data_IF_553602293930
#
_entry.id   IF_553602293930
#
_cell.length_a   1.000
_cell.length_b   1.000
_cell.length_c   1.000
_cell.angle_alpha   90.00
_cell.angle_beta   90.00
_cell.angle_gamma   90.00
#
_symmetry.space_group_name_H-M   'P 1'
#
loop_
_entity.id
_entity.type
_entity.pdbx_description
1 polymer ?
#
# COMPACT_ATOMS: atom_id res chain seq x y z
N UNK A 1 17.59 9.39 -20.99
CA UNK A 1 18.98 8.79 -19.49
C UNK A 1 18.05 7.72 -19.40
N UNK A 2 18.80 6.50 -19.96
CA UNK A 2 18.41 5.26 -19.62
C UNK A 2 18.33 4.50 -18.00
N UNK A 3 17.11 4.14 -17.84
CA UNK A 3 16.71 3.25 -16.25
C UNK A 3 18.43 2.90 -15.82
N UNK A 4 18.83 2.05 -16.92
CA UNK A 4 20.28 1.12 -16.18
C UNK A 4 21.49 2.50 -15.82
N UNK A 5 21.55 3.28 -16.81
CA UNK A 5 22.41 4.59 -16.44
C UNK A 5 22.56 4.89 -14.86
N UNK A 6 21.09 5.73 -14.60
CA UNK A 6 20.98 6.18 -13.23
C UNK A 6 21.14 4.91 -12.27
N UNK A 7 20.55 3.51 -12.33
CA UNK A 7 20.88 2.89 -11.69
C UNK A 7 22.82 2.16 -11.27
N UNK A 8 23.50 2.82 -12.37
CA UNK A 8 24.88 1.91 -12.13
C UNK A 8 25.74 3.18 -11.63
N UNK A 9 25.55 4.48 -11.52
CA UNK A 9 25.47 5.75 -11.00
C UNK A 9 25.64 4.81 -8.87
N UNK A 10 24.98 4.21 -8.69
CA UNK A 10 24.73 3.84 -7.17
C UNK A 10 24.55 4.94 -6.36
N UNK A 11 24.47 5.16 -5.15
CA UNK A 11 24.40 5.96 -4.51
C UNK A 11 25.71 6.02 -3.49
N UNK A 12 26.11 7.22 -3.12
CA UNK A 12 27.21 7.35 -2.20
C UNK A 12 26.59 7.82 -0.50
N UNK A 13 27.32 7.11 0.14
CA UNK A 13 27.19 7.28 1.55
C UNK A 13 27.51 6.21 2.40
N UNK A 14 26.63 5.83 3.60
CA UNK A 14 26.63 4.31 4.26
C UNK A 14 25.85 3.53 3.15
N UNK A 15 25.84 2.23 3.14
CA UNK A 15 24.95 1.35 3.32
C UNK A 15 23.37 1.07 4.22
N UNK A 16 22.71 1.23 3.75
CA UNK A 16 21.36 0.91 4.45
C UNK A 16 21.91 -0.13 5.66
N UNK A 17 21.14 -0.29 6.78
CA UNK A 17 21.26 -1.37 7.84
C UNK A 17 21.14 -2.76 7.07
N UNK A 18 21.50 -3.73 7.95
CA UNK A 18 20.74 -5.52 7.26
C UNK A 18 19.68 -5.39 7.30
N UNK A 19 18.63 -4.72 8.32
CA UNK A 19 17.54 -5.14 8.51
C UNK A 19 16.81 -4.33 7.33
N UNK A 20 17.08 -3.63 6.41
CA UNK A 20 16.55 -2.59 5.83
C UNK A 20 17.05 -3.36 4.20
N UNK A 21 17.73 -4.53 4.28
CA UNK A 21 17.50 -5.40 2.70
C UNK A 21 17.30 -6.40 3.34
N UNK A 22 16.93 -6.75 4.14
CA UNK A 22 15.91 -8.05 4.51
C UNK A 22 14.41 -8.17 4.81
N UNK A 23 13.98 -7.00 5.26
CA UNK A 23 12.57 -6.43 5.75
C UNK A 23 11.47 -6.81 4.26
N UNK A 24 11.71 -6.69 3.10
CA UNK A 24 10.70 -6.80 2.17
C UNK A 24 10.79 -8.44 1.56
N UNK A 25 11.51 -9.32 2.12
CA UNK A 25 11.57 -10.78 2.06
C UNK A 25 11.02 -11.09 3.07
N UNK A 26 11.18 -10.85 4.39
CA UNK A 26 9.67 -11.22 5.45
C UNK A 26 8.60 -10.14 4.74
N UNK A 27 8.07 -9.50 4.08
CA UNK A 27 7.22 -9.36 3.90
C UNK A 27 6.61 -10.27 3.16
N UNK A 28 7.74 -10.80 1.85
CA UNK A 28 7.24 -11.82 0.64
C UNK A 28 6.74 -13.00 1.87
N UNK A 29 7.45 -13.17 2.18
CA UNK A 29 7.27 -14.50 3.34
C UNK A 29 5.73 -14.32 4.18
N UNK A 30 5.49 -13.66 4.87
CA UNK A 30 4.28 -12.95 5.01
C UNK A 30 3.32 -13.09 4.15
N UNK A 31 3.09 -12.05 2.83
CA UNK A 31 1.93 -12.43 1.66
C UNK A 31 1.91 -13.84 1.35
N UNK A 32 3.19 -14.63 1.35
CA UNK A 32 2.82 -16.13 1.02
C UNK A 32 2.04 -16.60 1.63
N UNK A 33 2.16 -16.71 3.42
CA UNK A 33 1.34 -16.94 4.29
C UNK A 33 -0.11 -16.14 3.88
N UNK A 34 -0.54 -15.58 3.95
CA UNK A 34 -2.09 -14.71 3.67
C UNK A 34 -2.28 -15.37 2.53
N UNK A 35 -1.40 -15.66 1.37
CA UNK A 35 -2.17 -16.40 0.48
C UNK A 35 -2.72 -17.62 0.50
N UNK A 36 -1.77 -18.12 1.27
CA UNK A 36 -2.11 -19.79 1.13
C UNK A 36 -3.77 -19.43 2.52
N UNK A 37 -3.71 -18.57 3.54
CA UNK A 37 -4.71 -18.97 4.07
C UNK A 37 -5.96 -18.09 3.40
N UNK A 38 -5.87 -17.39 2.64
CA UNK A 38 -6.65 -16.67 1.56
C UNK A 38 -7.29 -17.99 0.80
N UNK A 39 -6.72 -19.20 0.05
CA UNK A 39 -6.94 -19.76 -0.86
C UNK A 39 -7.17 -20.81 -0.52
N UNK A 40 -6.61 -21.43 0.21
CA UNK A 40 -6.36 -22.55 0.72
C UNK A 40 -7.66 -22.82 2.59
N UNK A 41 -7.91 -22.06 3.02
CA UNK A 41 -8.69 -21.85 4.32
C UNK A 41 -9.86 -21.25 3.71
N UNK A 42 -10.76 -21.07 5.20
CA UNK A 42 -11.60 -19.98 5.07
C UNK A 42 -11.50 -18.86 6.37
N UNK A 43 -10.28 -19.09 6.84
CA UNK A 43 -9.96 -18.48 8.51
C UNK A 43 -9.93 -17.04 8.11
N UNK A 44 -9.63 -16.51 7.07
CA UNK A 44 -9.72 -15.10 6.86
C UNK A 44 -10.94 -14.60 6.42
N UNK A 45 -12.20 -14.87 5.71
CA UNK A 45 -13.45 -14.55 5.69
C UNK A 45 -14.04 -14.06 6.64
N UNK A 46 -14.90 -13.55 5.95
CA UNK A 46 -16.55 -13.04 6.73
C UNK A 46 -17.37 -13.47 7.03
N UNK A 47 -17.76 -13.98 5.43
CA UNK A 47 -18.50 -15.15 5.05
C UNK A 47 -18.50 -15.97 4.52
N UNK A 48 -18.61 -17.26 5.05
CA UNK A 48 -18.08 -18.45 4.21
C UNK A 48 -19.21 -18.92 3.54
N UNK A 49 -20.38 -18.77 3.05
CA UNK A 49 -21.69 -18.81 2.28
C UNK A 49 -21.64 -18.41 1.23
N UNK A 50 -20.90 -17.32 1.17
CA UNK A 50 -20.16 -16.56 -0.10
C UNK A 50 -19.08 -16.76 -0.96
N UNK A 51 -18.89 -16.33 -2.04
CA UNK A 51 -17.70 -16.28 -2.71
C UNK A 51 -16.64 -15.34 -2.84
N UNK A 52 -15.51 -16.30 -2.06
CA UNK A 52 -14.24 -15.22 -1.22
C UNK A 52 -14.06 -14.02 -2.25
N UNK A 53 -14.42 -14.31 -3.32
CA UNK A 53 -13.75 -13.31 -4.97
C UNK A 53 -14.78 -11.65 -4.09
N UNK A 54 -15.99 -12.22 -3.36
CA UNK A 54 -16.76 -10.92 -3.43
C UNK A 54 -16.74 -10.67 -1.87
N UNK A 55 -15.67 -11.46 -0.96
CA UNK A 55 -15.70 -11.24 0.56
C UNK A 55 -15.11 -9.54 0.73
N UNK A 56 -15.15 -8.94 1.41
CA UNK A 56 -15.22 -7.33 2.16
C UNK A 56 -13.68 -7.63 2.53
N UNK A 57 -13.75 -9.08 3.67
CA UNK A 57 -12.60 -9.18 4.28
C UNK A 57 -11.11 -10.12 3.39
N UNK A 58 -11.38 -10.69 2.47
CA UNK A 58 -10.81 -11.14 1.64
C UNK A 58 -10.03 -9.91 0.81
N UNK A 59 -10.56 -9.21 0.19
CA UNK A 59 -10.52 -7.72 -0.75
C UNK A 59 -8.97 -6.83 0.22
N UNK A 60 -9.77 -6.94 1.08
CA UNK A 60 -9.40 -5.77 2.52
C UNK A 60 -7.24 -7.12 2.52
N UNK A 61 -7.59 -8.01 2.83
CA UNK A 61 -6.23 -8.98 2.91
C UNK A 61 -5.45 -9.31 1.66
N UNK A 62 -5.96 -8.82 0.46
CA UNK A 62 -4.95 -9.14 -1.03
C UNK A 62 -4.71 -7.47 -1.12
N UNK A 63 -5.03 -6.98 -0.46
CA UNK A 63 -4.44 -5.14 -0.83
C UNK A 63 -3.34 -5.42 0.06
N UNK A 64 -3.22 -5.39 1.40
CA UNK A 64 -2.15 -5.61 2.47
C UNK A 64 -1.37 -6.41 1.30
N UNK A 65 -1.42 -7.61 1.13
CA UNK A 65 -0.23 -8.86 0.20
C UNK A 65 0.32 -7.94 -0.65
N UNK A 66 -0.83 -6.97 -2.12
CA UNK A 66 -0.32 -6.41 -2.72
C UNK A 66 0.81 -5.07 -3.13
N UNK A 67 0.10 -4.58 -1.48
CA UNK A 67 1.49 -4.06 -1.56
C UNK A 67 2.95 -4.53 -0.55
N UNK A 68 3.09 -5.60 -0.06
CA UNK A 68 4.22 -6.42 0.66
C UNK A 68 4.86 -6.84 -1.10
N UNK A 69 3.99 -6.95 -1.70
CA UNK A 69 4.50 -7.51 -2.95
C UNK A 69 5.66 -6.69 -3.65
N UNK A 70 4.52 -5.51 -3.74
CA UNK A 70 4.92 -4.08 -4.31
C UNK A 70 6.20 -3.42 -3.62
N UNK A 71 6.77 -3.42 -2.34
CA UNK A 71 7.84 -3.64 -1.46
C UNK A 71 8.83 -4.58 -1.91
N UNK A 72 8.42 -5.48 -2.47
CA UNK A 72 10.06 -6.72 -3.06
C UNK A 72 10.11 -5.63 -4.41
N UNK A 73 9.62 -5.47 -5.11
CA UNK A 73 10.25 -4.53 -6.37
C UNK A 73 10.63 -3.51 -6.10
N UNK A 74 10.42 -2.71 -5.33
CA UNK A 74 11.03 -1.27 -4.69
C UNK A 74 12.16 -1.58 -4.12
N UNK A 75 12.29 -2.35 -2.92
CA UNK A 75 13.03 -1.91 -1.97
C UNK A 75 14.25 -3.73 -1.81
N UNK A 76 13.47 -4.45 -2.47
CA UNK A 76 14.42 -6.09 -2.77
C UNK A 76 14.81 -6.10 -4.03
N UNK A 77 14.26 -6.36 -4.70
CA UNK A 77 14.73 -6.88 -6.34
C UNK A 77 13.87 -6.26 -7.21
N UNK A 78 14.12 -5.15 -8.36
CA UNK A 78 13.54 -4.57 -9.55
C UNK A 78 13.47 -5.89 -10.65
N UNK A 79 12.56 -5.78 -11.29
CA UNK A 79 12.33 -6.45 -12.85
C UNK A 79 13.49 -6.90 -13.61
N UNK A 80 14.55 -5.46 -13.29
CA UNK A 80 15.56 -6.16 -14.35
C UNK A 80 16.92 -6.67 -13.31
N UNK A 81 16.42 -6.81 -11.75
CA UNK A 81 17.64 -7.79 -11.08
C UNK A 81 18.28 -7.33 -9.95
N UNK A 82 17.64 -5.35 -9.85
CA UNK A 82 19.05 -4.37 -8.81
C UNK A 82 18.58 -4.59 -7.87
N UNK A 83 19.18 -4.67 -6.82
CA UNK A 83 18.75 -4.74 -5.53
C UNK A 83 18.32 -2.98 -5.27
N UNK A 84 17.14 -3.11 -4.36
CA UNK A 84 17.05 -1.40 -3.73
C UNK A 84 17.18 -0.37 -5.15
N UNK A 85 16.70 -1.01 -5.95
CA UNK A 85 16.57 0.09 -6.92
C UNK A 85 16.03 1.10 -6.81
N UNK A 86 14.91 1.64 -6.13
CA UNK A 86 14.10 2.36 -5.92
C UNK A 86 14.79 3.62 -4.75
N UNK A 87 15.62 3.06 -3.73
CA UNK A 87 16.69 3.92 -3.04
C UNK A 87 17.57 4.95 -4.12
N UNK A 88 18.29 3.90 -4.76
CA UNK A 88 19.25 4.49 -5.42
C UNK A 88 18.41 5.38 -6.53
N UNK A 89 16.90 5.06 -7.25
CA UNK A 89 16.54 6.25 -7.84
C UNK A 89 16.41 7.18 -7.84
N UNK A 90 15.70 6.93 -6.21
CA UNK A 90 15.12 8.27 -5.65
C UNK A 90 16.47 9.18 -4.93
N UNK A 91 17.60 8.69 -4.83
CA UNK A 91 18.50 9.52 -4.76
C UNK A 91 19.44 10.14 -5.89
N UNK A 92 19.65 9.39 -6.89
CA UNK A 92 19.88 10.29 -8.24
C UNK A 92 18.93 11.43 -8.68
N UNK A 93 17.33 11.16 -8.59
CA UNK A 93 16.61 12.15 -8.99
C UNK A 93 16.82 13.12 -7.70
N UNK A 94 16.86 13.01 -6.93
CA UNK A 94 16.64 13.99 -5.58
C UNK A 94 17.95 14.92 -5.08
N UNK A 95 19.23 14.04 -5.19
CA UNK A 95 20.45 14.78 -5.23
C UNK A 95 20.83 14.32 -3.27
N UNK A 96 19.95 14.00 -2.64
CA UNK A 96 19.98 13.48 -0.95
C UNK A 96 19.30 12.20 -1.13
N UNK A 97 19.91 11.35 -0.39
CA UNK A 97 19.46 10.11 0.86
C UNK A 97 18.40 10.58 1.80
N UNK A 98 16.89 9.60 1.47
CA UNK A 98 16.23 9.68 2.40
C UNK A 98 16.80 8.86 3.78
N UNK A 99 16.30 9.24 4.76
CA UNK A 99 16.66 8.23 5.52
C UNK A 99 16.13 7.06 6.08
N UNK A 100 16.79 5.96 5.95
CA UNK A 100 16.01 4.50 6.13
C UNK A 100 15.20 4.20 7.49
N UNK A 101 15.22 5.54 8.54
CA UNK A 101 14.24 5.43 9.34
C UNK A 101 12.53 5.99 8.61
N UNK A 102 12.65 6.73 7.48
CA UNK A 102 11.73 6.94 7.29
C UNK A 102 10.99 6.61 5.69
N UNK A 103 11.67 5.69 5.40
CA UNK A 103 11.30 4.89 4.92
C UNK A 103 10.80 3.26 5.26
N UNK A 104 11.16 2.86 6.33
CA UNK A 104 10.85 1.73 7.59
C UNK A 104 9.76 1.91 8.08
N UNK A 105 9.28 3.29 8.68
CA UNK A 105 8.36 3.62 9.33
C UNK A 105 7.41 4.17 8.49
N UNK A 106 7.14 4.39 6.94
CA UNK A 106 6.17 5.13 6.25
C UNK A 106 5.78 3.03 6.04
N UNK A 107 6.45 2.09 5.07
CA UNK A 107 6.12 1.04 4.70
C UNK A 107 5.46 0.10 5.73
N UNK A 108 6.51 -0.30 6.98
CA UNK A 108 6.04 -0.90 7.82
C UNK A 108 4.58 -0.43 8.85
N UNK A 109 4.46 0.65 8.96
CA UNK A 109 3.78 1.39 9.27
C UNK A 109 2.09 1.05 8.58
N UNK A 110 2.00 1.64 7.25
CA UNK A 110 1.46 1.10 6.48
C UNK A 110 0.80 -0.38 5.78
N UNK A 111 2.27 -1.19 5.47
CA UNK A 111 1.40 -2.62 4.91
C UNK A 111 1.90 -3.47 5.72
N UNK A 112 2.37 -3.40 7.12
CA UNK A 112 2.56 -4.72 7.94
C UNK A 112 1.53 -4.04 9.52
N UNK A 113 1.54 -3.27 9.49
CA UNK A 113 0.02 -2.68 10.32
C UNK A 113 -1.27 -1.77 10.29
N UNK A 114 -1.18 -1.13 9.50
CA UNK A 114 -2.31 -0.48 8.77
C UNK A 114 -3.21 -1.31 7.98
N UNK A 115 -2.63 -2.20 7.02
CA UNK A 115 -3.24 -3.48 5.87
C UNK A 115 -4.04 -4.36 6.76
N UNK A 116 -2.81 -5.12 7.50
CA UNK A 116 -3.36 -6.09 8.29
C UNK A 116 -4.77 -5.85 8.96
N UNK A 117 -4.24 -4.54 10.23
CA UNK A 117 -5.82 -3.84 10.88
C UNK A 117 -6.83 -3.59 9.96
N UNK A 118 -6.76 -3.25 8.87
CA UNK A 118 -8.06 -2.88 8.27
C UNK A 118 -8.45 -4.24 7.94
N UNK A 119 -7.85 -5.44 7.70
CA UNK A 119 -8.69 -6.64 7.14
C UNK A 119 -9.43 -7.03 8.52
N UNK A 120 -8.71 -6.96 9.47
CA UNK A 120 -9.76 -7.43 10.96
C UNK A 120 -10.26 -6.88 11.17
N UNK A 121 -10.08 -5.45 10.86
CA UNK A 121 -11.55 -4.46 11.55
C UNK A 121 -13.04 -4.77 10.18
N UNK A 122 -12.71 -4.55 9.19
CA UNK A 122 -13.41 -5.40 8.17
C UNK A 122 -14.15 -6.32 8.14
N UNK A 123 -13.74 -8.04 8.64
CA UNK A 123 -14.07 -8.64 9.31
C UNK A 123 -14.76 -8.66 10.92
N UNK A 124 -14.51 -7.41 11.25
CA UNK A 124 -15.00 -7.57 12.60
C UNK A 124 -16.51 -6.50 12.01
N UNK A 125 -16.79 -6.34 10.90
CA UNK A 125 -17.87 -5.49 10.57
C UNK A 125 -17.85 -4.27 10.10
N UNK A 126 -16.12 -3.28 10.17
CA UNK A 126 -16.24 -1.90 9.55
C UNK A 126 -15.76 -2.32 8.22
N UNK A 127 -17.15 -2.86 7.24
CA UNK A 127 -17.11 -3.15 6.04
C UNK A 127 -16.74 -2.22 4.64
N UNK A 128 -16.97 -0.76 5.17
CA UNK A 128 -16.92 0.23 4.02
C UNK A 128 -14.96 0.68 4.08
N UNK A 129 -14.61 0.24 5.06
CA UNK A 129 -13.49 0.54 4.83
C UNK A 129 -12.24 -0.76 3.97
N UNK A 130 -12.83 -1.71 3.73
CA UNK A 130 -12.58 -2.84 2.96
C UNK A 130 -11.56 -1.81 1.63
N UNK A 131 -11.91 -0.88 0.95
CA UNK A 131 -10.83 -0.50 -0.29
C UNK A 131 -10.48 0.45 0.04
N UNK A 132 -9.49 0.41 1.50
CA UNK A 132 -8.44 1.39 2.21
C UNK A 132 -7.29 1.17 1.47
N UNK A 133 -6.76 -0.20 1.29
CA UNK A 133 -6.03 -0.17 0.65
C UNK A 133 -5.44 -0.13 -0.24
N UNK A 134 -6.47 -1.06 -1.19
CA UNK A 134 -6.74 -0.60 -2.56
C UNK A 134 -6.58 0.40 -3.31
N UNK A 135 -6.82 1.48 -3.20
CA UNK A 135 -7.11 3.07 -3.29
C UNK A 135 -5.79 3.46 -3.10
N UNK A 136 -5.42 3.29 -1.86
CA UNK A 136 -3.95 3.71 -1.97
C UNK A 136 -2.72 3.41 -2.77
N UNK A 137 -2.98 2.24 -2.58
CA UNK A 137 -2.25 0.91 -4.15
C UNK A 137 -2.30 2.01 -5.39
N UNK A 138 -3.37 2.38 -5.66
CA UNK A 138 -3.98 3.05 -7.32
C UNK A 138 -3.64 4.37 -7.21
N UNK A 139 -3.37 5.21 -6.03
CA UNK A 139 -2.91 6.30 -5.79
C UNK A 139 -1.24 5.88 -6.21
N UNK A 140 -0.44 5.02 -5.19
CA UNK A 140 1.24 4.94 -5.44
C UNK A 140 1.04 4.24 -7.03
N UNK A 141 0.59 3.40 -7.40
CA UNK A 141 0.47 2.85 -8.64
C UNK A 141 0.41 3.95 -9.84
N UNK A 142 -0.51 4.58 -9.94
CA UNK A 142 -0.66 5.91 -10.49
C UNK A 142 0.76 7.12 -10.36
N UNK A 143 1.34 6.77 -9.26
CA UNK A 143 2.41 7.82 -9.29
C UNK A 143 3.59 7.41 -9.91
N UNK A 144 3.47 6.24 -9.95
CA UNK A 144 4.69 4.96 -10.74
C UNK A 144 4.54 5.04 -12.58
N UNK A 145 3.15 4.68 -12.22
CA UNK A 145 2.85 5.22 -14.04
C UNK A 145 3.40 6.35 -14.60
N UNK A 146 3.03 7.74 -13.82
CA UNK A 146 3.11 8.69 -14.37
C UNK A 146 4.45 9.10 -14.40
N UNK A 147 5.41 8.85 -13.35
CA UNK A 147 6.88 8.82 -12.89
C UNK A 147 7.58 8.23 -14.61
N UNK A 148 6.99 6.85 -14.73
CA UNK A 148 7.51 6.59 -16.37
C UNK A 148 7.02 7.06 -17.16
N UNK A 149 6.00 7.91 -17.41
CA UNK A 149 6.21 8.40 -18.28
C UNK A 149 6.97 10.07 -18.64
N UNK A 150 6.91 10.00 -17.24
CA UNK A 150 7.74 11.70 -17.02
C UNK A 150 9.43 11.35 -17.14
N UNK A 151 10.14 9.92 -16.55
CA UNK A 151 11.27 9.68 -17.09
C UNK A 151 11.42 9.24 -18.88
N UNK A 152 10.37 8.44 -19.28
CA UNK A 152 10.89 7.90 -20.30
C UNK A 152 11.40 6.38 -20.32
N UNK A 153 11.24 6.11 -19.07
CA UNK A 153 11.84 4.63 -18.56
C UNK A 153 10.85 4.11 -17.46
N UNK A 154 11.19 2.68 -17.47
CA UNK A 154 10.80 1.99 -15.73
C UNK A 154 11.38 2.97 -14.59
N UNK A 155 10.76 2.44 -13.72
CA UNK A 155 11.46 3.06 -12.53
C UNK A 155 10.73 2.04 -11.58
N UNK A 156 11.39 1.24 -10.29
CA UNK A 156 10.91 -0.07 -9.66
C UNK A 156 9.67 0.03 -8.67
N UNK A 157 8.54 -0.45 -8.96
CA UNK A 157 7.23 -0.32 -8.18
C UNK A 157 6.38 -0.29 -9.36
N UNK A 158 7.10 0.10 -10.92
CA UNK A 158 5.76 0.25 -12.01
C UNK A 158 5.52 -1.33 -12.02
N UNK A 159 5.91 -2.28 -12.58
CA UNK A 159 5.68 -3.76 -12.66
C UNK A 159 4.52 -3.80 -11.78
N UNK A 160 4.56 -4.04 -10.75
CA UNK A 160 3.59 -4.28 -9.62
C UNK A 160 2.24 -3.31 -9.12
N UNK A 161 2.80 -2.38 -10.30
CA UNK A 161 1.54 -0.81 -10.40
C UNK A 161 0.92 -1.59 -11.00
N UNK A 162 1.11 -1.91 -12.35
CA UNK A 162 0.66 -2.16 -13.64
C UNK A 162 -0.60 -3.43 -13.58
N UNK A 163 0.56 -4.29 -12.95
CA UNK A 163 -0.05 -6.32 -13.18
C UNK A 163 -0.56 -6.58 -11.51
N UNK A 164 -0.67 -5.58 -10.52
CA UNK A 164 -1.10 -5.97 -9.73
C UNK A 164 -2.03 -5.09 -8.70
N UNK A 165 -1.16 -3.94 -8.63
CA UNK A 165 -2.39 -2.29 -7.96
C UNK A 165 -3.65 -1.91 -8.84
N UNK A 166 -3.66 -1.90 -10.33
CA UNK A 166 -4.73 -1.60 -11.03
C UNK A 166 -5.32 -2.76 -10.91
N UNK A 167 -5.56 -3.85 -11.31
CA UNK A 167 -6.14 -4.69 -11.92
C UNK A 167 -7.05 -4.62 -10.39
N UNK A 168 -6.43 -5.40 -9.08
CA UNK A 168 -6.90 -5.38 -8.13
C UNK A 168 -7.49 -4.01 -7.49
N UNK A 169 -7.07 -3.14 -7.39
CA UNK A 169 -7.98 -1.84 -7.69
C UNK A 169 -9.63 -1.68 -8.39
N UNK A 170 -9.27 -2.00 -9.58
CA UNK A 170 -10.65 -2.05 -10.14
C UNK A 170 -11.32 -3.21 -9.43
N UNK A 171 -11.14 -4.59 -9.59
CA UNK A 171 -11.96 -5.14 -9.07
C UNK A 171 -12.38 -4.74 -7.64
N UNK A 172 -11.67 -4.90 -6.90
CA UNK A 172 -12.20 -4.32 -5.74
C UNK A 172 -13.23 -3.16 -5.69
N UNK A 173 -13.35 -2.10 -6.55
CA UNK A 173 -13.90 -1.39 -6.68
C UNK A 173 -15.12 -1.52 -7.58
N UNK A 174 -14.90 -2.41 -8.10
CA UNK A 174 -16.25 -3.20 -8.96
C UNK A 174 -17.02 -4.00 -8.09
N UNK A 175 -16.21 -4.90 -7.06
CA UNK A 175 -17.35 -5.54 -6.42
C UNK A 175 -17.81 -4.71 -5.31
N UNK A 176 -17.10 -3.82 -4.56
CA UNK A 176 -17.55 -2.96 -3.46
C UNK A 176 -18.72 -2.37 -3.61
N UNK A 177 -18.51 -0.99 -4.55
CA UNK A 177 -19.24 -0.55 -4.80
C UNK A 177 -20.28 -0.33 -6.22
N UNK A 178 -19.77 -1.21 -7.42
CA UNK A 178 -20.75 -1.56 -8.57
C UNK A 178 -21.62 -2.57 -8.76
N UNK A 179 -21.07 -4.00 -7.75
CA UNK A 179 -21.76 -5.07 -7.62
C UNK A 179 -23.20 -5.11 -6.87
N UNK A 180 -24.22 -5.37 -7.84
CA UNK A 180 -25.37 -5.13 -6.96
C UNK A 180 -25.99 -6.77 -6.19
N UNK A 181 -26.91 -6.68 -6.02
CA UNK A 181 -28.03 -7.76 -5.20
C UNK A 181 -27.26 -8.93 -4.58
N UNK A 182 -25.93 -8.70 -3.47
CA UNK A 182 -25.19 -9.03 -3.02
C UNK A 182 -25.12 -9.14 -1.46
N UNK A 183 -25.63 -9.58 -0.76
CA UNK A 183 -26.10 -9.40 0.66
C UNK A 183 -25.47 -10.68 1.85
N UNK A 184 -24.75 -10.92 2.88
CA UNK A 184 -24.30 -11.71 3.62
C UNK A 184 -25.20 -11.85 4.54
N UNK A 185 -25.18 -12.88 5.27
CA UNK A 185 -25.02 -13.23 6.28
C UNK A 185 -24.33 -12.73 8.12
N UNK A 186 -23.29 -12.02 7.18
CA UNK A 186 -22.38 -11.52 8.09
C UNK A 186 -23.15 -10.14 8.80
N UNK A 187 -23.79 -9.54 7.61
CA UNK A 187 -24.18 -8.37 7.87
C UNK A 187 -24.04 -7.20 6.77
N UNK A 188 -23.28 -7.64 6.04
CA UNK A 188 -22.78 -6.57 4.88
C UNK A 188 -23.69 -6.65 3.25
N UNK A 189 -23.96 -5.58 3.15
CA UNK A 189 -24.99 -5.54 1.78
C UNK A 189 -24.04 -4.68 0.28
N UNK A 190 -24.09 -5.16 -0.88
CA UNK A 190 -23.34 -4.61 -1.40
C UNK A 190 -24.63 -4.17 -2.42
N UNK A 191 -24.49 -2.32 -3.27
CA UNK A 191 -23.08 -2.16 -3.48
C UNK A 191 -22.96 -0.77 -1.87
N UNK A 192 -21.79 -1.04 -1.59
CA UNK A 192 -21.68 0.45 -0.67
C UNK A 192 -21.87 2.15 -1.08
N UNK A 193 -22.21 2.75 -0.32
CA UNK A 193 -22.08 3.87 -0.84
C UNK A 193 -21.04 4.45 -1.67
N UNK A 194 -20.88 4.99 -3.00
CA UNK A 194 -20.06 5.67 -3.64
C UNK A 194 -19.29 6.38 -3.27
N UNK A 195 -20.00 7.54 -2.19
CA UNK A 195 -19.29 8.45 -1.39
C UNK A 195 -18.30 8.08 -0.63
N UNK A 196 -17.94 6.45 -0.48
CA UNK A 196 -16.58 6.49 0.65
C UNK A 196 -15.76 6.13 -0.29
N UNK A 197 -15.46 5.96 -1.42
CA UNK A 197 -14.38 5.95 -2.69
C UNK A 197 -14.11 7.55 -2.58
N UNK A 198 -14.51 8.49 -2.33
CA UNK A 198 -14.24 9.74 -2.22
C UNK A 198 -13.16 9.78 -1.22
N UNK A 199 -14.17 9.31 0.34
CA UNK A 199 -13.61 10.08 1.39
C UNK A 199 -12.04 9.03 1.73
N UNK A 200 -11.98 7.64 1.04
CA UNK A 200 -10.98 6.94 1.23
C UNK A 200 -10.12 7.80 0.21
N UNK A 201 -10.32 7.74 -0.62
CA UNK A 201 -9.01 8.44 -2.02
C UNK A 201 -9.07 9.77 -1.47
N UNK A 202 -9.68 10.76 -0.93
CA UNK A 202 -9.34 11.78 0.05
C UNK A 202 -8.09 11.59 1.34
N UNK A 203 -8.20 10.74 1.73
CA UNK A 203 -7.56 10.10 2.81
C UNK A 203 -6.28 9.93 2.36
N UNK A 204 -6.32 8.79 1.19
CA UNK A 204 -4.89 8.41 0.82
C UNK A 204 -4.07 9.12 0.21
N UNK A 205 -4.92 10.57 -0.67
CA UNK A 205 -4.37 11.46 -1.57
C UNK A 205 -3.33 12.30 -0.35
N UNK A 206 -4.09 12.70 1.26
CA UNK A 206 -3.55 13.15 1.77
C UNK A 206 -2.48 12.44 2.48
N UNK A 207 -2.46 11.42 2.67
CA UNK A 207 -1.54 10.54 2.89
C UNK A 207 -0.48 10.61 2.26
N UNK A 208 0.01 10.49 0.91
CA UNK A 208 0.88 11.01 -0.14
C UNK A 208 1.74 12.72 -0.13
N UNK A 209 0.75 13.26 0.04
CA UNK A 209 1.03 14.83 0.34
C UNK A 209 2.06 14.56 1.35
N UNK A 210 1.48 14.22 2.63
CA UNK A 210 2.45 14.38 3.92
C UNK A 210 3.67 13.65 3.75
N UNK A 211 3.83 12.49 3.17
CA UNK A 211 4.68 11.22 3.08
C UNK A 211 5.59 12.13 2.06
N UNK A 212 4.92 12.98 0.57
CA UNK A 212 6.34 13.66 -0.20
C UNK A 212 6.52 15.26 0.87
N UNK A 213 5.68 15.78 1.38
CA UNK A 213 6.47 16.89 2.13
C UNK A 213 7.94 16.63 3.46
N UNK A 214 7.55 15.18 3.94
CA UNK A 214 8.34 14.44 4.84
C UNK A 214 9.83 14.37 3.77
N UNK A 215 9.97 14.17 2.47
CA UNK A 215 10.94 13.76 1.98
C UNK A 215 11.43 15.24 1.71
N UNK A 216 10.61 15.61 1.21
CA UNK A 216 11.16 17.47 0.38
C UNK A 216 11.77 18.36 2.07
N UNK A 217 10.85 18.19 3.35
CA UNK A 217 11.50 18.55 4.53
C UNK A 217 12.95 18.33 4.47
N UNK A 218 13.01 16.43 4.33
CA UNK A 218 14.27 15.98 4.60
C UNK A 218 15.40 16.64 3.57
N UNK A 219 15.13 16.67 2.44
CA UNK A 219 16.01 17.01 1.50
C UNK A 219 16.33 18.82 1.53
N UNK A 220 15.19 19.20 1.92
CA UNK A 220 15.56 20.76 1.15
C UNK A 220 15.67 21.71 2.58
N UNK A 221 15.31 21.29 3.84
CA UNK A 221 15.31 21.34 5.38
C UNK A 221 16.64 20.62 6.04
N UNK A 222 16.95 19.45 5.68
CA UNK A 222 17.77 19.00 6.79
C UNK A 222 17.47 18.25 7.41
N UNK A 223 15.98 18.15 7.84
CA UNK A 223 15.04 17.29 8.71
C UNK A 223 15.99 15.91 9.04
N UNK A 224 15.85 15.52 10.66
CA UNK A 224 16.60 14.57 11.09
C UNK A 224 15.42 13.38 10.73
N UNK A 225 16.36 12.15 10.54
CA UNK A 225 15.83 11.08 10.03
C UNK A 225 14.76 9.99 11.01
N UNK A 226 14.94 10.62 12.12
CA UNK A 226 13.69 10.34 13.45
C UNK A 226 12.85 10.97 13.17
N UNK A 227 12.96 12.14 13.10
CA UNK A 227 11.55 13.05 12.96
C UNK A 227 10.89 12.75 11.47
N UNK A 228 11.88 12.68 10.85
CA UNK A 228 10.92 11.46 9.16
C UNK A 228 10.29 10.77 9.85
N UNK A 229 10.70 9.46 10.41
CA UNK A 229 10.11 8.59 10.93
C UNK A 229 8.65 8.79 11.97
N UNK A 230 8.72 9.66 12.33
CA UNK A 230 7.68 10.33 13.78
C UNK A 230 6.29 10.38 13.08
N UNK A 231 7.18 11.61 12.02
CA UNK A 231 6.18 11.88 10.74
C UNK A 231 5.01 10.76 10.23
N UNK A 232 5.91 9.96 9.45
CA UNK A 232 5.21 8.59 8.89
C UNK A 232 4.50 7.89 9.75
N UNK A 233 4.75 7.28 10.60
CA UNK A 233 4.26 6.90 11.72
C UNK A 233 2.78 7.86 12.17
N UNK A 234 2.63 9.18 12.59
CA UNK A 234 1.72 9.68 12.76
C UNK A 234 1.02 9.78 11.56
N UNK A 235 1.28 10.00 10.22
CA UNK A 235 0.95 9.48 8.94
C UNK A 235 -0.10 8.58 8.66
N UNK A 236 0.78 7.52 9.06
CA UNK A 236 -0.44 5.83 9.05
C UNK A 236 -1.53 5.87 10.16
N UNK A 237 -1.06 6.54 11.26
CA UNK A 237 -2.28 6.59 12.12
C UNK A 237 -3.43 7.33 11.67
N UNK A 238 -3.01 8.40 11.30
CA UNK A 238 -4.05 9.26 10.47
C UNK A 238 -4.70 8.67 9.94
N UNK A 239 -4.59 8.06 8.79
CA UNK A 239 -5.21 7.54 7.37
C UNK A 239 -5.61 5.93 7.63
N UNK A 240 -5.25 5.35 8.93
CA UNK A 240 -5.92 4.39 9.51
C UNK A 240 -7.45 4.58 10.47
N UNK A 241 -7.13 5.91 11.20
CA UNK A 241 -8.39 6.75 11.83
C UNK A 241 -9.36 7.14 10.56
N UNK A 242 -8.88 7.71 9.71
CA UNK A 242 -10.04 8.20 8.80
C UNK A 242 -10.69 6.75 7.90
N UNK A 243 -10.61 5.72 7.67
CA UNK A 243 -10.58 4.27 7.07
C UNK A 243 -11.93 4.33 8.43
N UNK A 244 -11.58 4.05 9.27
CA UNK A 244 -11.99 3.73 10.50
C UNK A 244 -13.67 4.58 11.02
N UNK A 245 -13.02 5.96 10.71
CA UNK A 245 -14.70 6.69 10.53
C UNK A 245 -15.62 5.85 9.57
N UNK A 246 -14.88 6.14 8.35
CA UNK A 246 -15.73 5.35 6.84
C UNK A 246 -16.28 4.17 7.66
N UNK A 247 -15.54 3.28 8.04
CA UNK A 247 -15.93 1.64 8.38
C UNK A 247 -17.06 1.73 9.53
N UNK A 248 -16.80 3.00 10.44
CA UNK A 248 -18.03 2.54 11.64
C UNK A 248 -19.78 2.98 11.37
N UNK A 249 -19.38 3.57 10.12
CA UNK A 249 -21.05 3.86 9.44
C UNK A 249 -21.53 2.57 9.27
N UNK A 250 -20.64 1.56 9.00
CA UNK A 250 -21.82 0.39 8.56
C UNK A 250 -22.11 -0.84 9.59
N UNK A 251 -21.85 -0.14 10.59
CA UNK A 251 -22.08 -0.68 12.09
C UNK A 251 -23.38 0.30 12.72
N UNK A 252 -23.77 1.47 12.63
CA UNK A 252 -25.12 2.41 12.92
C UNK A 252 -25.93 1.86 11.50
N UNK A 253 -25.92 0.70 10.95
CA UNK A 253 -26.91 0.27 10.11
C UNK A 253 -27.37 -0.49 10.29
N UNK A 254 -27.24 -1.65 11.11
CA UNK A 254 -27.41 -3.19 12.05
C UNK A 254 -28.15 -2.72 13.24
#
# INVERSE_FOLDING_TARGET
>A
MMYHELIAKGFTGEPYSMFFHVWPWIGLGAAVVILLLVFCTDFLRSDKSRSRWFDPAILAWLGAVAYMLHNVEEYGVDMYGNQQAFTTLMYQLMGVRISELAFLACNLCLVWVVGPLTAVFVRKGYWRMAAGMTIIELINGLSHIGQAFNLGCYNPGLLTSCVVFVPLCCWTLYVLYFRKGESSQAGWSLPFPKMDILWLFLAGLFYHVVLMAGILGATRLGMPGWLQGVIMVLDAVCLFYFWWLVGKKSRVQQ
#
